data_IF_537761223238
#
_entry.id   IF_537761223238
#
_cell.length_a   1.000
_cell.length_b   1.000
_cell.length_c   1.000
_cell.angle_alpha   90.00
_cell.angle_beta   90.00
_cell.angle_gamma   90.00
#
_symmetry.space_group_name_H-M   'P 1'
#
loop_
_entity.id
_entity.type
_entity.pdbx_description
1 polymer ?
#
# COMPACT_ATOMS: atom_id res chain seq x y z
N UNK A 1 -4.56 18.25 9.42
CA UNK A 1 -5.10 17.26 9.87
C UNK A 1 -4.19 16.09 8.94
N UNK A 2 -3.15 15.45 9.33
CA UNK A 2 -2.67 14.39 8.64
C UNK A 2 -3.70 12.87 8.54
N UNK A 3 -3.96 12.27 7.29
CA UNK A 3 -5.00 12.02 6.79
C UNK A 3 -4.92 10.42 6.97
N UNK A 4 -5.05 9.89 9.02
CA UNK A 4 -4.25 8.61 8.75
C UNK A 4 -5.71 8.41 8.42
N UNK A 5 -5.83 7.02 7.52
CA UNK A 5 -6.59 6.08 6.93
C UNK A 5 -6.72 5.13 8.99
N UNK A 6 -8.15 4.98 9.40
CA UNK A 6 -8.50 4.02 10.38
C UNK A 6 -8.31 2.90 9.97
N UNK A 7 -7.42 1.96 10.10
CA UNK A 7 -7.38 0.68 9.58
C UNK A 7 -7.77 -0.30 10.77
N UNK A 8 -8.60 -0.13 10.89
CA UNK A 8 -9.76 -1.29 11.82
C UNK A 8 -10.00 -2.57 10.96
N UNK A 9 -9.00 -3.78 11.71
CA UNK A 9 -9.28 -4.72 10.96
C UNK A 9 -10.41 -5.18 11.01
N UNK A 10 -11.26 -5.85 10.02
CA UNK A 10 -11.90 -6.38 9.74
C UNK A 10 -11.98 -7.39 8.27
N UNK A 11 -11.41 -6.40 6.95
CA UNK A 11 -10.91 -7.08 5.28
C UNK A 11 -9.86 -6.28 4.84
N UNK A 12 -9.34 -7.00 4.16
CA UNK A 12 -7.90 -6.50 3.94
C UNK A 12 -8.96 -5.61 2.29
N UNK A 13 -9.53 -6.06 1.84
CA UNK A 13 -9.74 -5.64 0.21
C UNK A 13 -10.40 -4.05 0.05
N UNK A 14 -11.15 -3.69 1.23
CA UNK A 14 -11.78 -2.31 1.10
C UNK A 14 -11.07 -1.09 1.58
N UNK A 15 -9.62 -1.48 2.43
CA UNK A 15 -8.73 -0.23 2.73
C UNK A 15 -8.55 0.22 1.15
N UNK A 16 -7.96 -0.89 0.49
CA UNK A 16 -7.62 -0.08 -1.33
C UNK A 16 -8.98 0.73 -1.56
N UNK A 17 -10.40 0.04 -1.77
CA UNK A 17 -11.46 1.13 -2.13
C UNK A 17 -11.19 2.35 -2.02
N UNK A 18 -11.58 2.39 -0.35
CA UNK A 18 -11.25 4.00 0.24
C UNK A 18 -10.17 4.37 -0.14
N UNK A 19 -8.98 4.27 -0.13
CA UNK A 19 -8.22 5.02 -1.07
C UNK A 19 -8.37 4.68 -2.30
N UNK A 20 -8.71 4.35 -3.00
CA UNK A 20 -9.57 4.41 -4.66
C UNK A 20 -10.39 5.44 -4.38
N UNK A 21 -11.07 5.58 -3.72
CA UNK A 21 -12.42 6.96 -3.40
C UNK A 21 -11.89 8.21 -2.98
N UNK A 22 -10.51 7.93 -2.06
CA UNK A 22 -9.79 8.96 -1.63
C UNK A 22 -8.87 9.99 -2.39
N UNK A 23 -7.96 9.42 -3.42
CA UNK A 23 -6.98 9.53 -4.75
C UNK A 23 -8.26 10.26 -5.74
N UNK A 24 -8.97 9.49 -6.02
CA UNK A 24 -10.46 10.24 -6.95
C UNK A 24 -11.04 11.49 -6.29
N UNK A 25 -11.59 11.68 -4.79
CA UNK A 25 -11.80 12.74 -3.95
C UNK A 25 -11.48 14.41 -4.30
N UNK A 26 -9.68 13.96 -4.22
CA UNK A 26 -8.74 14.93 -4.28
C UNK A 26 -8.17 15.33 -5.41
N UNK A 27 -8.18 14.28 -7.06
CA UNK A 27 -7.78 14.46 -7.94
C UNK A 27 -9.24 15.09 -8.78
N UNK A 28 -10.26 14.76 -8.11
CA UNK A 28 -11.42 15.86 -8.61
C UNK A 28 -11.60 17.61 -7.99
N UNK A 29 -11.32 17.77 -6.86
CA UNK A 29 -11.04 19.03 -6.49
C UNK A 29 -9.76 19.93 -6.86
N UNK A 30 -8.75 18.72 -7.43
CA UNK A 30 -7.76 19.46 -8.53
C UNK A 30 -8.29 20.34 -9.51
N UNK A 31 -9.26 19.21 -10.44
CA UNK A 31 -9.82 19.22 -11.77
C UNK A 31 -10.86 20.41 -11.54
N UNK A 32 -11.57 20.48 -10.60
CA UNK A 32 -12.61 21.58 -10.47
C UNK A 32 -11.70 23.11 -10.04
N UNK A 33 -10.68 22.87 -9.49
CA UNK A 33 -9.86 24.31 -9.49
C UNK A 33 -9.00 25.18 -10.60
N UNK A 34 -8.86 23.52 -11.45
CA UNK A 34 -8.07 23.89 -12.88
C UNK A 34 -9.44 24.71 -13.51
N UNK A 35 -10.15 24.38 -13.88
CA UNK A 35 -11.66 24.18 -14.29
C UNK A 35 -11.71 25.87 -14.09
N UNK A 36 -12.09 26.36 -12.48
CA UNK A 36 -12.01 27.42 -12.56
C UNK A 36 -11.41 28.44 -12.59
N UNK A 37 -9.68 28.35 -12.70
CA UNK A 37 -8.83 28.52 -12.83
C UNK A 37 -8.44 29.05 -14.41
N UNK A 38 -9.27 28.45 -15.40
CA UNK A 38 -9.08 28.07 -16.89
C UNK A 38 -7.54 27.58 -16.70
N UNK A 39 -7.00 27.05 -15.83
CA UNK A 39 -5.39 26.86 -16.48
C UNK A 39 -5.21 25.87 -16.89
N UNK A 40 -4.14 25.88 -18.00
CA UNK A 40 -3.79 24.52 -18.76
C UNK A 40 -2.76 23.58 -18.04
N UNK A 41 -2.83 24.34 -16.65
CA UNK A 41 -1.72 23.19 -15.75
C UNK A 41 -2.76 21.83 -15.19
N UNK A 42 -2.40 21.08 -15.49
CA UNK A 42 -2.88 19.71 -14.53
C UNK A 42 -2.24 19.62 -12.74
N UNK A 43 -2.75 19.55 -11.68
CA UNK A 43 -2.10 19.46 -10.63
C UNK A 43 -1.84 18.11 -10.13
N UNK A 44 -0.86 17.30 -10.38
CA UNK A 44 -0.25 15.91 -9.98
C UNK A 44 -0.27 15.72 -8.45
N UNK A 45 -1.12 14.79 -7.99
CA UNK A 45 -0.92 13.87 -6.33
C UNK A 45 0.05 13.44 -5.99
N UNK A 46 0.46 14.01 -4.62
CA UNK A 46 1.52 13.47 -3.79
C UNK A 46 1.17 12.77 -2.94
N UNK A 47 1.16 11.37 -2.16
CA UNK A 47 0.85 10.88 -1.41
C UNK A 47 2.16 10.33 -0.26
N UNK A 48 2.59 11.62 0.13
CA UNK A 48 3.69 11.75 0.84
C UNK A 48 3.65 10.64 2.19
N UNK A 49 2.64 10.40 3.12
CA UNK A 49 2.56 9.07 3.77
C UNK A 49 1.38 8.10 3.88
N UNK A 50 1.54 7.40 3.89
CA UNK A 50 0.82 5.93 3.33
C UNK A 50 1.56 4.90 4.10
N UNK A 51 0.57 4.32 4.81
CA UNK A 51 1.27 2.74 5.12
C UNK A 51 0.24 2.02 6.45
N UNK A 52 0.64 0.86 6.96
CA UNK A 52 -0.12 0.18 7.58
C UNK A 52 0.10 0.91 9.14
N UNK A 53 -0.44 1.77 9.90
CA UNK A 53 -0.39 2.38 11.23
C UNK A 53 -1.47 1.29 12.56
N UNK A 54 -0.76 0.56 13.30
CA UNK A 54 -1.33 0.01 14.29
C UNK A 54 -1.34 0.84 15.41
N UNK A 55 -0.54 1.16 15.77
CA UNK A 55 -0.41 2.03 17.40
C UNK A 55 -0.39 3.58 17.69
N UNK A 56 -1.24 3.57 17.20
CA UNK A 56 -2.03 5.11 16.59
C UNK A 56 -2.24 5.73 18.23
N UNK A 57 -1.98 6.39 18.84
CA UNK A 57 -1.93 7.20 20.23
C UNK A 57 -1.05 8.10 20.96
N UNK A 58 -0.57 7.93 22.09
CA UNK A 58 0.56 9.00 23.28
C UNK A 58 1.61 8.39 22.64
N UNK A 59 2.94 9.31 22.75
CA UNK A 59 4.06 8.64 22.91
C UNK A 59 4.13 7.73 23.99
N UNK A 60 4.59 7.01 23.63
CA UNK A 60 5.35 5.66 24.22
C UNK A 60 7.05 6.41 25.63
N UNK A 61 7.52 7.17 25.13
CA UNK A 61 8.43 8.17 25.67
C UNK A 61 8.04 8.16 27.26
N UNK A 62 8.69 7.92 28.75
CA UNK A 62 8.83 8.00 29.14
C UNK A 62 9.24 9.32 30.52
N UNK A 63 10.35 10.27 29.72
CA UNK A 63 10.26 11.47 29.45
C UNK A 63 9.95 12.25 28.35
N UNK A 64 9.80 13.56 28.90
CA UNK A 64 9.72 14.65 27.53
C UNK A 64 11.78 14.79 27.34
N UNK A 65 11.85 14.82 26.20
CA UNK A 65 13.11 15.22 25.55
C UNK A 65 14.01 13.74 25.48
N UNK A 66 13.54 12.13 25.55
CA UNK A 66 14.44 11.63 25.89
C UNK A 66 14.88 10.88 24.19
N UNK A 67 16.13 10.60 24.31
CA UNK A 67 17.28 10.51 22.90
C UNK A 67 16.47 9.31 22.43
N UNK A 68 16.14 9.33 21.34
CA UNK A 68 15.51 7.95 20.41
C UNK A 68 14.97 6.73 21.28
N UNK A 69 13.51 7.73 21.99
CA UNK A 69 12.52 6.76 22.45
C UNK A 69 12.06 5.84 21.51
N UNK A 70 11.84 4.69 21.50
CA UNK A 70 10.88 3.53 21.07
C UNK A 70 9.68 3.71 20.76
N UNK A 71 9.41 4.37 19.43
CA UNK A 71 7.85 5.16 19.25
C UNK A 71 7.33 4.62 17.98
N UNK A 72 6.32 4.10 18.10
CA UNK A 72 5.16 3.59 16.80
C UNK A 72 6.53 2.26 16.16
N UNK A 73 7.04 1.82 16.88
CA UNK A 73 7.99 0.54 16.43
C UNK A 73 6.42 -0.66 16.32
N UNK A 74 6.23 -0.83 14.82
CA UNK A 74 4.80 -1.50 15.23
C UNK A 74 5.43 -3.23 14.68
N UNK A 75 4.49 -4.19 14.99
CA UNK A 75 5.34 -5.29 14.43
C UNK A 75 4.52 -5.96 13.04
N UNK A 76 4.56 -6.27 11.73
CA UNK A 76 3.12 -6.61 10.82
C UNK A 76 3.32 -8.03 10.68
N UNK A 77 1.96 -8.31 10.66
CA UNK A 77 1.32 -9.72 10.00
C UNK A 77 1.34 -9.61 8.43
N UNK A 78 1.22 -11.00 8.33
CA UNK A 78 0.64 -11.44 6.71
C UNK A 78 -0.34 -10.37 6.39
N UNK A 79 -1.30 -10.26 7.01
CA UNK A 79 -2.51 -9.43 6.59
C UNK A 79 -2.18 -7.92 6.77
N UNK A 80 -1.24 -7.29 7.22
CA UNK A 80 -0.77 -6.06 7.01
C UNK A 80 0.15 -6.03 5.63
N UNK A 81 0.52 -7.21 5.28
CA UNK A 81 1.88 -7.06 3.98
C UNK A 81 0.57 -7.14 2.98
N UNK A 82 -0.55 -7.52 2.91
CA UNK A 82 -1.59 -8.04 1.75
C UNK A 82 -2.09 -6.38 1.94
N UNK A 83 -2.45 -5.92 2.72
CA UNK A 83 -3.17 -4.87 2.53
C UNK A 83 -2.40 -3.19 2.52
N UNK A 84 -0.92 -3.48 2.63
CA UNK A 84 -0.26 -2.63 1.79
C UNK A 84 0.29 -3.29 0.56
N UNK A 85 0.37 -4.41 0.19
CA UNK A 85 0.29 -5.05 -1.34
C UNK A 85 -1.38 -4.57 -2.48
N UNK A 86 -2.47 -4.26 -1.63
CA UNK A 86 -3.44 -3.72 -2.23
C UNK A 86 -3.19 -2.31 -2.51
N UNK A 87 -2.87 -1.48 -1.29
CA UNK A 87 -2.99 -0.11 -1.47
C UNK A 87 -1.79 -0.12 -2.18
N UNK A 88 -0.41 -0.46 -3.06
CA UNK A 88 0.47 -0.79 -3.69
C UNK A 88 -0.32 -0.62 -5.00
N UNK A 89 -0.85 -1.66 -5.26
CA UNK A 89 -1.80 -1.73 -6.22
C UNK A 89 -2.42 -0.55 -6.80
N UNK A 90 -3.51 0.06 -5.90
CA UNK A 90 -4.03 0.45 -5.74
C UNK A 90 -3.73 2.53 -6.55
N UNK A 91 -1.97 2.15 -5.71
CA UNK A 91 -1.48 3.75 -6.23
C UNK A 91 -0.89 3.19 -7.63
N UNK A 92 -0.53 1.98 -8.54
CA UNK A 92 -0.39 1.82 -9.58
C UNK A 92 -1.63 2.17 -10.56
N UNK A 93 -2.77 1.85 -10.41
CA UNK A 93 -3.90 2.10 -10.67
C UNK A 93 -4.46 3.85 -11.07
N UNK A 94 -3.49 4.71 -9.62
CA UNK A 94 -3.96 5.79 -9.89
C UNK A 94 -2.56 6.75 -10.55
N UNK A 95 -1.28 5.69 -11.32
CA UNK A 95 -0.27 6.45 -11.57
C UNK A 95 -0.69 7.54 -12.83
N UNK A 96 -1.36 7.71 -13.25
CA UNK A 96 -1.81 9.20 -14.27
C UNK A 96 -1.99 10.09 -13.07
N UNK A 97 -2.45 9.86 -12.21
CA UNK A 97 -2.55 11.23 -11.45
C UNK A 97 -1.88 11.45 -10.01
N UNK A 98 -1.28 10.13 -9.22
CA UNK A 98 -0.15 10.04 -8.42
C UNK A 98 1.51 10.18 -9.50
N UNK A 99 2.43 11.26 -8.78
CA UNK A 99 3.32 10.97 -9.44
C UNK A 99 4.65 10.92 -8.23
N UNK A 100 4.15 11.14 -7.01
CA UNK A 100 4.92 10.70 -6.19
C UNK A 100 4.50 9.94 -4.99
N UNK A 101 5.10 9.14 -4.41
CA UNK A 101 4.28 8.26 -3.37
C UNK A 101 5.04 7.47 -2.26
N UNK A 102 5.42 8.16 -1.20
CA UNK A 102 5.92 8.13 -0.05
C UNK A 102 5.24 7.15 1.21
N UNK A 103 6.41 6.02 2.22
CA UNK A 103 5.54 5.59 2.72
C UNK A 103 5.86 6.45 4.23
N UNK A 104 5.62 6.52 5.58
CA UNK A 104 5.89 7.14 6.66
C UNK A 104 7.14 6.48 6.62
N UNK A 105 8.39 6.43 7.28
CA UNK A 105 10.03 6.23 7.22
C UNK A 105 10.21 4.45 7.14
N UNK A 106 10.98 4.82 6.30
CA UNK A 106 11.94 3.34 5.72
C UNK A 106 12.93 2.66 6.75
N UNK A 107 13.01 3.16 8.23
CA UNK A 107 13.04 2.18 9.42
C UNK A 107 13.03 2.57 10.71
N UNK A 108 12.56 1.63 11.37
CA UNK A 108 12.50 1.65 12.52
C UNK A 108 10.76 2.20 13.20
N UNK A 109 10.50 3.20 12.58
CA UNK A 109 9.34 4.03 12.54
C UNK A 109 8.39 3.37 11.53
N UNK A 110 7.24 2.88 12.28
CA UNK A 110 6.10 2.49 11.26
C UNK A 110 6.83 1.67 9.62
N UNK A 111 7.66 0.90 9.74
CA UNK A 111 9.00 0.80 8.28
C UNK A 111 8.94 -0.69 8.08
N UNK A 112 8.93 -0.91 6.86
CA UNK A 112 9.51 -2.14 6.45
C UNK A 112 11.06 -2.48 7.05
N UNK A 113 11.86 -2.54 7.10
CA UNK A 113 13.07 -2.36 7.55
C UNK A 113 12.80 -1.99 9.61
N UNK A 114 13.59 -2.51 10.20
CA UNK A 114 13.70 -2.45 11.43
C UNK A 114 15.51 -2.79 11.60
N UNK A 115 15.92 -2.29 12.60
CA UNK A 115 16.84 -1.81 13.41
C UNK A 115 17.12 -2.24 14.79
N UNK A 116 17.99 -3.03 15.65
CA UNK A 116 18.12 -3.02 16.84
C UNK A 116 19.25 -2.60 17.18
N UNK A 117 19.24 -1.40 18.42
CA UNK A 117 20.29 -0.80 18.44
C UNK A 117 22.15 -1.61 18.87
N UNK A 118 23.21 -1.67 18.02
CA UNK A 118 23.94 -2.39 18.34
C UNK A 118 23.82 -3.93 17.87
N UNK A 119 22.26 -4.31 17.66
CA UNK A 119 21.80 -5.38 17.25
C UNK A 119 21.96 -5.65 15.96
N UNK A 120 20.81 -6.83 15.45
CA UNK A 120 20.64 -7.19 13.90
C UNK A 120 19.65 -6.52 13.14
N UNK A 121 19.77 -6.35 12.05
CA UNK A 121 18.72 -5.90 10.85
C UNK A 121 17.94 -6.86 10.45
N UNK A 122 16.28 -6.83 10.53
CA UNK A 122 15.45 -7.44 9.85
C UNK A 122 14.65 -6.72 9.37
N UNK A 123 13.89 -7.78 7.96
CA UNK A 123 12.89 -7.10 7.70
C UNK A 123 11.66 -7.74 7.89
N UNK A 124 10.08 -6.96 7.40
CA UNK A 124 8.92 -6.79 8.13
C UNK A 124 8.27 -7.34 7.26
N UNK A 125 7.46 -8.16 7.10
CA UNK A 125 6.34 -8.88 6.25
C UNK A 125 5.84 -7.71 5.27
N UNK A 126 5.79 -6.60 5.13
CA UNK A 126 5.18 -5.77 4.28
C UNK A 126 6.55 -5.13 3.36
N UNK A 127 7.74 -5.87 3.75
CA UNK A 127 8.75 -5.32 2.88
C UNK A 127 8.82 -5.85 1.54
N UNK A 128 8.66 -7.10 1.63
CA UNK A 128 8.12 -7.75 0.35
C UNK A 128 7.24 -7.42 -0.61
N UNK A 129 6.19 -6.46 -0.64
CA UNK A 129 5.20 -5.89 -1.22
C UNK A 129 6.05 -5.05 -1.70
N UNK A 130 6.53 -3.78 -1.06
CA UNK A 130 6.92 -3.12 -1.56
C UNK A 130 8.45 -3.23 -2.67
N UNK A 131 9.32 -4.32 -2.56
CA UNK A 131 10.25 -4.72 -2.83
C UNK A 131 9.97 -5.63 -4.35
N UNK A 132 9.18 -6.22 -4.09
CA UNK A 132 7.97 -6.36 -6.00
C UNK A 132 7.59 -5.23 -6.60
N UNK A 133 7.03 -4.57 -5.76
CA UNK A 133 5.94 -3.44 -6.96
C UNK A 133 7.06 -2.13 -7.33
N UNK A 134 8.47 -2.13 -6.35
CA UNK A 134 9.42 -0.79 -6.91
C UNK A 134 10.86 -1.93 -8.00
N UNK A 135 10.47 -2.61 -7.97
CA UNK A 135 11.53 -3.61 -8.85
C UNK A 135 10.49 -4.00 -10.50
N UNK A 136 9.19 -4.29 -9.81
CA UNK A 136 8.74 -4.84 -11.44
C UNK A 136 7.24 -3.85 -11.81
N UNK A 137 7.24 -3.40 -10.88
CA UNK A 137 6.13 -1.78 -11.79
C UNK A 137 6.47 -1.00 -12.01
N UNK A 138 7.82 -1.07 -12.80
CA UNK A 138 8.18 -0.30 -14.24
C UNK A 138 7.42 -0.28 -15.47
N UNK A 139 6.90 0.86 -16.40
CA UNK A 139 6.66 0.47 -17.47
C UNK A 139 4.95 1.02 -17.28
N UNK A 140 4.84 0.72 -18.38
CA UNK A 140 3.30 1.15 -18.74
C UNK A 140 2.17 0.37 -17.80
N UNK A 141 1.59 0.63 -17.22
CA UNK A 141 0.05 0.02 -16.74
C UNK A 141 -0.94 0.11 -17.32
N UNK A 142 -1.40 -1.37 -17.46
CA UNK A 142 -2.32 -1.97 -17.85
C UNK A 142 -3.02 -2.09 -17.15
N UNK A 143 -4.85 -1.52 -17.78
CA UNK A 143 -5.74 -1.79 -16.61
C UNK A 143 -6.70 -2.94 -17.09
N UNK A 144 -6.50 -3.75 -16.46
CA UNK A 144 -6.85 -5.16 -16.52
C UNK A 144 -8.62 -5.10 -16.28
N UNK A 145 -9.37 -6.20 -17.63
CA UNK A 145 -10.80 -5.71 -17.51
C UNK A 145 -10.98 -7.47 -16.30
N UNK A 146 -11.37 -7.11 -15.16
CA UNK A 146 -11.32 -7.60 -14.18
C UNK A 146 -12.51 -8.07 -13.95
N UNK A 147 -13.01 -9.70 -14.01
CA UNK A 147 -14.31 -10.33 -13.45
C UNK A 147 -13.79 -11.00 -12.40
N UNK A 148 -14.63 -10.53 -10.93
CA UNK A 148 -14.31 -11.37 -9.40
C UNK A 148 -15.46 -11.55 -8.99
N UNK A 149 -15.91 -12.81 -8.31
CA UNK A 149 -17.31 -12.55 -7.30
C UNK A 149 -16.79 -10.96 -6.28
N UNK A 150 -17.82 -10.55 -5.58
CA UNK A 150 -18.01 -9.57 -4.74
C UNK A 150 -18.34 -10.19 -2.95
N UNK A 151 -17.94 -9.17 -2.41
CA UNK A 151 -18.31 -9.58 -0.83
C UNK A 151 -18.72 -8.03 -0.14
N UNK A 152 -19.42 -8.31 0.79
CA UNK A 152 -20.25 -7.01 1.44
C UNK A 152 -19.05 -7.42 2.24
N UNK A 153 -18.29 -6.12 3.15
CA UNK A 153 -17.94 -6.18 4.66
C UNK A 153 -19.21 -5.37 5.09
N UNK A 154 -18.48 -5.07 6.71
CA UNK A 154 -19.24 -3.80 7.49
C UNK A 154 -19.29 -2.35 7.46
N UNK A 155 -18.45 -1.76 6.31
CA UNK A 155 -18.58 -0.57 6.20
C UNK A 155 -18.83 -0.46 4.42
N UNK A 156 -18.27 -1.37 3.68
CA UNK A 156 -18.48 -1.36 2.41
C UNK A 156 -19.15 -2.80 1.56
N UNK A 157 -19.83 -1.96 0.50
CA UNK A 157 -20.63 -3.16 -0.11
C UNK A 157 -20.08 -3.13 -1.35
N UNK A 158 -20.46 -4.83 -2.18
CA UNK A 158 -19.44 -4.78 -3.56
C UNK A 158 -18.48 -5.27 -3.46
N UNK A 159 -17.27 -5.47 -2.24
CA UNK A 159 -15.77 -5.39 -2.60
C UNK A 159 -15.75 -6.39 -3.69
N UNK A 160 -14.23 -6.38 -4.21
CA UNK A 160 -14.19 -7.49 -5.07
C UNK A 160 -13.33 -8.19 -4.18
N UNK A 161 -12.82 -9.30 -4.51
CA UNK A 161 -12.10 -10.74 -3.97
C UNK A 161 -10.70 -10.53 -5.18
N UNK A 162 -10.82 -10.01 -5.72
CA UNK A 162 -9.76 -10.08 -6.84
C UNK A 162 -9.38 -8.38 -7.11
N UNK A 163 -7.76 -8.15 -6.73
CA UNK A 163 -7.73 -6.41 -6.93
C UNK A 163 -6.27 -7.09 -7.51
N UNK A 164 -6.59 -6.63 -8.52
CA UNK A 164 -4.84 -6.52 -9.76
C UNK A 164 -4.55 -5.24 -10.36
N UNK A 165 -3.11 -5.45 -10.96
CA UNK A 165 -2.93 -4.50 -11.94
C UNK A 165 -1.94 -5.20 -13.04
N UNK A 166 -1.52 -4.70 -14.02
CA UNK A 166 -0.99 -5.21 -15.03
C UNK A 166 0.72 -4.36 -15.70
N UNK A 167 1.53 -4.20 -15.82
CA UNK A 167 2.71 -3.42 -15.99
C UNK A 167 3.32 -4.17 -17.22
N UNK A 168 3.59 -3.49 -17.93
CA UNK A 168 4.50 -3.48 -19.25
C UNK A 168 5.28 -2.67 -20.08
N UNK A 169 6.54 -3.86 -19.50
CA UNK A 169 7.60 -3.09 -19.92
C UNK A 169 8.16 -3.31 -21.26
N UNK A 170 8.07 -2.61 -21.98
CA UNK A 170 8.42 -2.15 -24.10
C UNK A 170 10.03 -2.83 -23.65
N UNK A 171 10.92 -2.46 -23.00
CA UNK A 171 12.40 -3.01 -23.30
C UNK A 171 12.98 -4.16 -22.52
N UNK A 172 11.87 -4.80 -22.08
CA UNK A 172 12.52 -6.29 -21.59
C UNK A 172 11.57 -7.53 -22.79
N UNK A 173 10.02 -6.64 -23.06
CA UNK A 173 9.17 -7.78 -24.25
C UNK A 173 8.86 -8.43 -23.03
N UNK A 174 8.93 -7.95 -21.75
CA UNK A 174 7.68 -8.13 -20.64
C UNK A 174 6.14 -8.26 -20.43
N UNK A 175 5.50 -8.88 -20.24
CA UNK A 175 4.21 -8.46 -19.38
C UNK A 175 4.42 -8.98 -18.11
N UNK A 176 4.23 -8.50 -16.84
CA UNK A 176 4.05 -8.62 -15.23
C UNK A 176 2.63 -8.30 -14.86
N UNK A 177 1.90 -9.39 -15.05
CA UNK A 177 1.02 -9.36 -13.86
C UNK A 177 1.22 -8.77 -12.30
N UNK A 178 1.01 -7.78 -11.97
CA UNK A 178 0.93 -8.11 -10.67
C UNK A 178 -0.36 -9.42 -9.69
N UNK A 179 -0.63 -10.11 -10.72
CA UNK A 179 -1.34 -11.23 -10.15
C UNK A 179 -0.61 -12.13 -8.98
N UNK A 180 0.14 -11.70 -9.09
CA UNK A 180 1.66 -12.41 -8.14
C UNK A 180 1.69 -11.94 -6.81
N UNK A 181 0.99 -10.74 -6.40
CA UNK A 181 0.83 -10.20 -4.97
C UNK A 181 -0.93 -10.67 -4.66
N UNK A 182 -1.80 -10.60 -5.38
CA UNK A 182 -3.50 -10.76 -4.94
C UNK A 182 -3.88 -12.40 -5.11
N UNK A 183 -2.63 -13.43 -5.73
CA UNK A 183 -3.04 -14.99 -5.17
C UNK A 183 -2.02 -15.17 -4.00
N UNK A 184 -1.33 -14.26 -3.58
CA UNK A 184 -1.12 -14.79 -1.75
C UNK A 184 -2.32 -15.18 -0.95
N UNK A 185 -3.79 -14.71 -1.09
CA UNK A 185 -4.53 -15.22 -0.36
C UNK A 185 -4.99 -16.17 -0.62
N UNK A 186 -4.81 -16.60 -1.53
CA UNK A 186 -5.13 -18.39 -2.11
C UNK A 186 -3.95 -19.76 -2.38
N UNK A 187 -2.73 -18.80 -2.38
CA UNK A 187 -1.66 -19.74 -2.70
C UNK A 187 -0.90 -19.47 -1.40
N UNK A 188 -0.90 -19.07 -0.28
CA UNK A 188 -0.73 -19.73 1.37
C UNK A 188 -0.76 -20.74 1.41
N UNK A 189 -1.72 -21.43 1.42
CA UNK A 189 -1.73 -22.85 1.38
C UNK A 189 -0.86 -23.87 0.75
N UNK A 190 -0.23 -23.51 -0.37
CA UNK A 190 0.30 -24.56 -1.04
C UNK A 190 2.03 -24.12 -1.08
N UNK A 191 2.11 -22.62 -0.88
CA UNK A 191 3.27 -22.28 -0.67
C UNK A 191 3.98 -22.50 0.55
N UNK A 192 3.30 -22.76 1.44
CA UNK A 192 3.46 -23.04 2.61
C UNK A 192 4.04 -24.28 2.53
N UNK A 193 3.30 -25.11 2.30
CA UNK A 193 3.36 -26.51 2.15
C UNK A 193 4.71 -27.24 1.59
N UNK A 194 5.63 -26.32 0.96
CA UNK A 194 6.87 -26.49 0.21
C UNK A 194 8.20 -26.34 1.21
N UNK A 195 8.08 -25.65 1.91
CA UNK A 195 9.02 -25.04 3.13
C UNK A 195 8.84 -25.89 4.14
N UNK A 196 7.70 -26.61 4.66
CA UNK A 196 8.06 -27.78 5.94
C UNK A 196 8.35 -29.00 5.51
N UNK A 197 9.01 -29.50 4.32
CA UNK A 197 9.15 -30.73 4.02
C UNK A 197 10.28 -30.58 3.12
N UNK A 198 11.54 -29.80 3.41
CA UNK A 198 12.79 -29.46 2.97
C UNK A 198 13.73 -29.73 4.43
#
# INVERSE_FOLDING_TARGET
MPTVLDLSYENVDYISLDMDHFINSVAATCEYIQAKKKSKKKINLSLDEWYVWKSQGSSRAEKRWQIVPSEFEDVYTLEDALVAGCCLITLLKHADRVKMAASPSLLIFIAPIMTENGGPLWLQTTYYPYLHTSLYGRGTLLHPLISSPKYDSKDFSDVPYLEAISVYNEEQNEVEDELKMGLLAKASWNVIRLWMNG
#
